data_IF_497747505751
#
_entry.id   IF_497747505751
#
_cell.length_a   1.000
_cell.length_b   1.000
_cell.length_c   1.000
_cell.angle_alpha   90.00
_cell.angle_beta   90.00
_cell.angle_gamma   90.00
#
_symmetry.space_group_name_H-M   'P 1'
#
loop_
_entity.id
_entity.type
_entity.pdbx_description
1 polymer ?
#
# COMPACT_ATOMS: atom_id res chain seq x y z
N UNK A 1 -3.64 7.04 6.47
CA UNK A 1 -4.20 6.23 7.38
C UNK A 1 -3.97 6.53 8.59
N UNK A 2 -4.87 6.34 10.00
CA UNK A 2 -4.96 6.20 10.83
C UNK A 2 -4.50 5.91 12.08
N UNK A 3 -3.80 6.09 13.01
CA UNK A 3 -2.99 5.25 14.24
C UNK A 3 -2.98 5.41 15.46
N UNK A 4 -3.10 4.79 16.38
CA UNK A 4 -3.19 4.86 17.73
C UNK A 4 -1.90 4.44 18.31
N UNK A 5 -1.00 4.86 19.74
CA UNK A 5 -0.18 4.22 20.02
C UNK A 5 -0.36 3.67 21.41
N UNK A 6 -0.16 2.52 21.86
CA UNK A 6 -1.04 1.95 23.11
C UNK A 6 0.79 2.18 24.06
N UNK A 7 0.78 3.26 25.20
CA UNK A 7 1.71 3.29 26.11
C UNK A 7 1.25 3.12 27.83
N UNK A 8 -0.02 2.70 27.49
CA UNK A 8 -0.14 2.74 29.12
C UNK A 8 -0.90 1.04 29.52
N UNK A 9 -0.59 0.87 30.29
CA UNK A 9 -0.27 -1.17 30.40
C UNK A 9 -2.51 -1.08 31.02
N UNK A 10 -2.78 -0.08 31.32
CA UNK A 10 -4.51 -0.10 31.17
C UNK A 10 -5.56 0.03 29.93
N UNK A 11 -4.26 0.96 28.76
CA UNK A 11 -4.67 0.92 27.16
C UNK A 11 -5.02 -0.44 26.93
N UNK A 12 -6.52 -0.59 26.06
CA UNK A 12 -7.21 -1.70 25.86
C UNK A 12 -7.45 -1.81 24.40
N UNK A 13 -7.28 -2.87 23.11
CA UNK A 13 -7.55 -2.72 22.09
C UNK A 13 -7.95 -4.15 21.83
N UNK A 14 -9.07 -4.26 20.77
CA UNK A 14 -9.86 -5.21 19.97
C UNK A 14 -9.67 -4.88 18.58
N UNK A 15 -9.27 -6.03 17.71
CA UNK A 15 -9.46 -5.89 16.17
C UNK A 15 -11.16 -6.20 16.03
N UNK A 16 -11.54 -5.32 14.90
CA UNK A 16 -13.01 -5.79 14.40
C UNK A 16 -12.37 -6.03 12.79
N UNK A 17 -13.10 -7.08 12.69
CA UNK A 17 -12.88 -8.07 11.44
C UNK A 17 -13.81 -7.24 9.96
N UNK A 18 -15.17 -7.18 10.55
CA UNK A 18 -15.75 -6.54 9.58
C UNK A 18 -15.44 -5.04 9.16
N UNK A 19 -14.72 -4.06 10.00
CA UNK A 19 -14.28 -3.09 9.53
C UNK A 19 -13.23 -2.90 9.07
N UNK A 20 -11.96 -4.21 9.55
CA UNK A 20 -10.70 -3.92 9.51
C UNK A 20 -9.82 -2.93 10.45
N UNK A 21 -10.77 -2.74 11.77
CA UNK A 21 -10.23 -1.37 12.34
C UNK A 21 -10.18 -2.14 13.73
N UNK A 22 -8.77 -1.08 14.59
CA UNK A 22 -8.99 -1.93 15.95
C UNK A 22 -10.10 -0.40 16.70
N UNK A 23 -10.91 -0.90 17.86
CA UNK A 23 -10.99 -0.35 18.74
C UNK A 23 -10.17 -0.01 19.75
N UNK A 24 -9.81 1.14 20.52
CA UNK A 24 -8.51 0.99 21.51
C UNK A 24 -9.42 1.99 22.16
N UNK A 25 -9.55 1.54 23.64
CA UNK A 25 -10.06 2.39 24.86
C UNK A 25 -8.45 2.29 25.86
N UNK A 26 -8.64 3.88 26.05
CA UNK A 26 -7.29 4.52 26.87
C UNK A 26 -7.53 4.29 28.44
N UNK A 27 -6.39 4.89 29.43
CA UNK A 27 -6.62 4.80 30.34
C UNK A 27 -8.09 5.47 31.17
N UNK A 28 -8.17 6.57 30.44
CA UNK A 28 -9.18 7.68 30.78
C UNK A 28 -10.45 7.25 30.51
N UNK A 29 -10.95 5.76 29.50
CA UNK A 29 -12.07 5.44 29.36
C UNK A 29 -12.26 6.00 27.80
N UNK A 30 -11.82 6.39 27.13
CA UNK A 30 -11.85 7.06 26.08
C UNK A 30 -11.58 5.97 24.82
N UNK A 31 -12.70 6.17 24.01
CA UNK A 31 -12.73 4.62 22.78
C UNK A 31 -12.90 5.49 21.83
N UNK A 32 -11.80 5.03 20.71
CA UNK A 32 -11.86 5.59 19.56
C UNK A 32 -11.01 3.82 18.66
N UNK A 33 -11.53 4.85 17.51
CA UNK A 33 -11.28 3.65 16.10
C UNK A 33 -9.77 4.19 15.42
N UNK A 34 -8.70 2.91 15.23
CA UNK A 34 -8.14 3.58 14.57
C UNK A 34 -7.35 2.42 13.17
N UNK A 35 -6.79 2.53 12.32
CA UNK A 35 -6.73 1.46 10.85
C UNK A 35 -5.87 0.82 11.69
N UNK A 36 -4.97 1.13 12.73
CA UNK A 36 -3.54 0.62 12.67
C UNK A 36 -2.80 1.18 14.24
N UNK A 37 -2.70 -0.24 15.07
CA UNK A 37 -2.63 -0.19 16.57
C UNK A 37 -1.16 -0.10 16.51
N UNK A 38 0.17 0.36 16.68
CA UNK A 38 1.30 0.50 18.08
C UNK A 38 1.42 -0.13 19.34
N UNK A 39 1.91 -0.85 19.76
CA UNK A 39 1.98 -1.16 21.00
C UNK A 39 3.45 -0.66 21.58
N UNK A 40 4.01 0.14 22.27
CA UNK A 40 4.79 0.93 22.89
C UNK A 40 5.08 0.56 24.25
N UNK A 41 4.48 -0.21 24.97
CA UNK A 41 4.94 -0.72 26.10
C UNK A 41 6.23 -1.76 26.31
N UNK A 42 6.54 -2.15 27.27
CA UNK A 42 7.66 -2.19 27.25
C UNK A 42 7.89 -4.00 27.17
N UNK A 43 8.55 -4.77 26.56
CA UNK A 43 8.44 -6.39 26.75
C UNK A 43 9.77 -6.73 26.45
N UNK A 44 10.24 -8.07 27.27
CA UNK A 44 11.28 -8.91 26.72
C UNK A 44 10.95 -9.45 25.71
N UNK A 45 10.11 -9.51 25.29
CA UNK A 45 9.76 -9.89 23.24
C UNK A 45 9.94 -8.88 22.67
N UNK A 46 11.31 -8.73 22.05
CA UNK A 46 11.38 -7.61 21.00
C UNK A 46 11.37 -7.93 19.61
N UNK A 47 9.80 -8.60 19.86
CA UNK A 47 9.09 -9.14 18.23
C UNK A 47 8.18 -7.43 17.93
N UNK A 48 8.48 -7.27 16.83
CA UNK A 48 7.57 -5.61 16.24
C UNK A 48 6.24 -6.21 15.62
N UNK A 49 5.69 -7.85 14.91
CA UNK A 49 4.90 -7.95 14.49
C UNK A 49 4.93 -9.51 14.51
N UNK A 50 3.68 -9.88 14.50
CA UNK A 50 3.20 -11.68 14.38
C UNK A 50 2.03 -11.81 13.86
N UNK A 51 2.26 -13.07 12.93
CA UNK A 51 0.74 -13.46 12.57
C UNK A 51 -0.29 -14.06 13.66
N UNK A 52 -1.73 -13.73 12.75
CA UNK A 52 -2.95 -13.92 13.78
C UNK A 52 -3.34 -12.59 14.38
N UNK A 53 -2.38 -11.14 14.32
CA UNK A 53 -2.63 -9.81 14.41
C UNK A 53 -2.52 -8.82 13.56
N UNK A 54 -3.56 -8.68 12.87
CA UNK A 54 -3.62 -7.80 11.87
C UNK A 54 -3.49 -6.83 12.22
N UNK A 55 -2.62 -5.33 11.45
CA UNK A 55 -2.89 -4.09 11.42
C UNK A 55 -2.05 -3.72 12.83
N UNK A 56 -1.15 -4.08 13.50
CA UNK A 56 -0.83 -4.35 14.81
C UNK A 56 0.80 -4.57 15.00
N UNK A 57 1.25 -3.51 15.36
CA UNK A 57 2.71 -3.03 15.59
C UNK A 57 3.69 -2.89 16.67
N UNK A 58 4.38 -3.52 17.59
CA UNK A 58 4.91 -3.22 18.67
C UNK A 58 6.79 -2.46 18.47
N UNK A 59 6.61 -1.09 19.51
CA UNK A 59 8.20 -1.22 20.26
C UNK A 59 8.27 -1.49 21.07
N UNK A 60 8.66 -2.38 21.41
CA UNK A 60 9.01 -2.96 22.99
C UNK A 60 10.36 -3.02 23.70
N UNK A 61 10.95 -2.28 23.09
CA UNK A 61 12.46 -2.48 22.70
C UNK A 61 13.06 -3.73 23.18
N UNK A 62 14.67 -3.45 23.20
CA UNK A 62 15.16 -2.43 23.83
C UNK A 62 15.74 -1.72 22.58
N UNK A 63 15.99 -2.04 21.29
CA UNK A 63 16.43 -1.24 20.36
C UNK A 63 15.28 -0.61 19.76
N UNK A 64 14.79 0.31 20.77
CA UNK A 64 13.28 1.25 20.12
C UNK A 64 13.52 1.59 18.60
N UNK A 65 14.84 2.53 18.35
CA UNK A 65 15.24 3.36 17.11
C UNK A 65 15.04 2.29 15.77
N UNK A 66 15.70 1.16 15.88
CA UNK A 66 15.74 0.16 14.66
C UNK A 66 13.87 -0.63 14.65
N UNK A 67 13.53 -0.54 15.52
CA UNK A 67 11.80 -0.76 15.94
C UNK A 67 11.14 0.31 14.82
N UNK A 68 11.37 1.56 15.69
CA UNK A 68 10.41 2.54 15.08
C UNK A 68 10.60 2.71 13.87
N UNK A 69 12.00 2.38 13.20
CA UNK A 69 12.62 2.69 11.58
C UNK A 69 11.84 1.20 10.91
N UNK A 70 11.69 0.10 11.49
CA UNK A 70 10.55 -0.95 10.81
C UNK A 70 9.08 -0.77 10.76
N UNK A 71 8.42 -0.31 11.97
CA UNK A 71 7.17 0.16 12.10
C UNK A 71 7.07 1.17 10.65
N UNK A 72 7.55 2.26 10.82
CA UNK A 72 7.65 3.14 9.60
C UNK A 72 7.51 2.71 8.12
N UNK A 73 8.61 2.18 8.06
CA UNK A 73 8.79 1.01 6.70
C UNK A 73 7.53 0.14 6.39
N UNK A 74 6.71 -0.16 7.34
CA UNK A 74 5.87 -1.37 7.74
C UNK A 74 4.39 -0.05 7.22
N UNK A 75 4.16 1.08 8.12
CA UNK A 75 3.20 2.04 7.50
C UNK A 75 3.60 2.17 6.33
N UNK A 76 4.51 2.62 5.92
CA UNK A 76 5.16 3.09 4.44
C UNK A 76 4.31 2.31 3.63
N UNK A 77 4.50 0.86 3.63
CA UNK A 77 4.01 -0.36 2.66
C UNK A 77 2.66 -0.23 2.92
N UNK A 78 2.08 -0.18 3.43
CA UNK A 78 0.44 -0.06 4.03
C UNK A 78 -0.27 0.81 3.31
N UNK A 79 0.21 2.13 3.19
CA UNK A 79 -0.48 3.10 3.15
C UNK A 79 -0.29 2.90 1.55
N UNK A 80 1.14 2.73 0.54
CA UNK A 80 1.41 2.60 -0.72
C UNK A 80 0.34 1.60 -1.31
N UNK A 81 0.26 0.08 -0.68
CA UNK A 81 -0.62 -0.73 -1.17
C UNK A 81 -2.35 -0.58 -1.03
N UNK A 82 -2.44 0.47 -0.42
CA UNK A 82 -4.37 0.69 -0.38
C UNK A 82 -5.00 -0.31 0.42
N UNK A 83 -4.12 -1.20 1.05
CA UNK A 83 -4.59 -2.55 1.61
C UNK A 83 -5.69 -1.90 3.13
N UNK A 84 -6.29 -2.51 3.90
CA UNK A 84 -7.20 -2.49 4.56
C UNK A 84 -6.58 -3.00 5.66
N UNK A 85 -5.89 -4.65 5.57
CA UNK A 85 -5.38 -5.19 6.42
C UNK A 85 -4.12 -5.81 5.99
N UNK A 86 -2.88 -5.54 6.75
CA UNK A 86 -1.82 -5.60 6.82
C UNK A 86 -1.33 -6.85 8.29
N UNK A 87 -0.45 -8.00 7.42
CA UNK A 87 -0.68 -9.63 8.76
C UNK A 87 0.67 -9.91 8.21
N UNK A 88 1.53 -9.85 9.41
CA UNK A 88 2.42 -10.58 8.61
C UNK A 88 2.62 -11.91 8.77
N UNK A 89 3.08 -12.88 7.79
CA UNK A 89 3.38 -14.26 7.89
C UNK A 89 3.75 -15.03 9.18
N UNK A 90 4.54 -14.64 9.43
CA UNK A 90 5.43 -15.02 10.84
C UNK A 90 6.23 -14.00 11.91
N UNK A 91 6.87 -14.49 12.84
CA UNK A 91 7.12 -13.58 13.94
C UNK A 91 8.46 -12.81 13.29
N UNK A 92 8.06 -11.40 13.26
CA UNK A 92 9.02 -10.04 12.45
C UNK A 92 9.53 -9.22 13.37
N UNK A 93 10.97 -9.86 13.78
CA UNK A 93 12.19 -9.04 14.75
C UNK A 93 12.97 -7.66 14.01
N UNK A 94 13.07 -6.47 14.62
CA UNK A 94 13.56 -5.49 13.79
C UNK A 94 15.58 -6.20 13.59
N UNK A 95 16.06 -6.83 14.59
CA UNK A 95 17.40 -7.64 14.47
C UNK A 95 17.66 -8.99 12.74
N UNK A 96 16.88 -9.34 12.22
CA UNK A 96 16.93 -10.49 11.44
C UNK A 96 17.70 -9.96 10.07
N UNK A 97 18.72 -10.87 9.92
CA UNK A 97 19.73 -10.28 8.57
C UNK A 97 19.36 -11.03 7.42
N UNK A 98 17.63 -11.12 6.98
CA UNK A 98 17.31 -11.83 5.75
C UNK A 98 16.96 -10.90 5.05
N UNK A 99 17.72 -10.61 3.76
CA UNK A 99 17.53 -10.08 2.53
C UNK A 99 16.28 -10.05 1.76
N UNK A 100 15.25 -10.48 2.52
CA UNK A 100 14.05 -10.75 1.65
C UNK A 100 13.27 -9.11 1.85
N UNK A 101 12.64 -8.84 0.60
CA UNK A 101 11.61 -7.43 1.08
C UNK A 101 10.71 -7.41 1.93
N UNK A 102 10.15 -6.41 2.41
CA UNK A 102 9.57 -6.42 3.81
C UNK A 102 7.94 -6.91 3.15
N UNK A 103 7.60 -6.28 1.75
CA UNK A 103 6.57 -6.97 1.68
C UNK A 103 6.18 -8.29 1.41
N UNK A 104 7.06 -8.95 0.76
CA UNK A 104 6.89 -10.73 1.32
C UNK A 104 6.71 -11.45 2.93
N UNK A 105 7.18 -10.48 3.39
CA UNK A 105 6.97 -10.93 5.40
C UNK A 105 5.56 -10.29 5.57
N UNK A 106 4.42 -10.21 4.32
CA UNK A 106 3.13 -9.77 5.11
C UNK A 106 2.49 -10.04 4.12
N UNK A 107 0.95 -11.16 4.62
CA UNK A 107 -0.53 -10.77 3.77
C UNK A 107 -0.59 -9.21 3.60
N UNK A 108 -0.89 -8.74 2.46
CA UNK A 108 -1.78 -7.47 2.16
C UNK A 108 -3.22 -7.87 1.49
N UNK A 109 -3.81 -7.37 2.00
CA UNK A 109 -5.52 -7.32 2.10
C UNK A 109 -6.33 -6.51 1.73
N UNK A 110 -7.40 -5.87 1.19
CA UNK A 110 -8.38 -5.26 1.66
C UNK A 110 -9.49 -5.55 0.71
N UNK A 111 -11.00 -4.89 0.58
CA UNK A 111 -11.50 -4.55 -0.30
C UNK A 111 -10.94 -4.20 -1.98
N UNK A 112 -11.79 -5.03 -2.32
CA UNK A 112 -11.01 -4.57 -3.90
C UNK A 112 -11.59 -3.20 -4.05
N UNK A 113 -10.69 -1.91 -4.23
CA UNK A 113 -10.32 -1.01 -4.32
C UNK A 113 -11.96 -0.57 -5.46
N UNK A 114 -12.93 0.25 -4.77
CA UNK A 114 -14.39 0.72 -5.51
C UNK A 114 -13.66 1.44 -6.91
N UNK A 115 -14.80 1.17 -7.99
CA UNK A 115 -14.41 2.05 -9.33
C UNK A 115 -13.91 3.31 -9.32
N UNK A 116 -13.83 3.74 -7.85
CA UNK A 116 -13.28 5.46 -7.23
C UNK A 116 -12.17 5.22 -6.63
N UNK A 117 -11.30 4.16 -6.45
CA UNK A 117 -9.67 4.25 -5.77
C UNK A 117 -9.26 4.21 -7.03
N UNK A 118 -9.25 4.46 -7.93
CA UNK A 118 -8.73 4.60 -9.32
C UNK A 118 -8.35 5.51 -9.73
N UNK A 119 -7.50 6.03 -10.20
CA UNK A 119 -7.23 7.02 -11.12
C UNK A 119 -8.23 7.35 -12.29
N UNK A 120 -9.65 7.64 -12.65
CA UNK A 120 -10.12 8.57 -13.54
C UNK A 120 -10.24 9.99 -13.93
N UNK A 121 -9.33 10.12 -14.99
CA UNK A 121 -9.14 11.81 -15.45
C UNK A 121 -7.83 11.90 -16.09
N UNK A 122 -7.97 13.14 -16.93
CA UNK A 122 -7.47 13.74 -17.94
C UNK A 122 -5.46 13.46 -17.54
N UNK A 123 -4.93 12.88 -18.71
CA UNK A 123 -3.43 12.00 -18.74
C UNK A 123 -2.74 13.01 -20.10
N UNK A 124 -1.26 12.96 -20.11
CA UNK A 124 -0.98 12.76 -21.40
C UNK A 124 0.09 11.56 -21.71
N UNK A 125 -0.05 11.15 -22.77
CA UNK A 125 0.98 10.32 -23.05
C UNK A 125 2.04 10.24 -23.91
N UNK A 126 3.47 10.68 -23.98
CA UNK A 126 4.08 11.75 -24.93
C UNK A 126 3.99 12.72 -25.50
N UNK A 127 3.14 13.18 -24.79
CA UNK A 127 2.52 14.62 -24.61
C UNK A 127 1.22 14.58 -25.47
N UNK A 128 0.39 14.30 -25.49
CA UNK A 128 -0.83 13.68 -26.23
C UNK A 128 -2.15 13.52 -25.48
N UNK A 129 -3.30 14.71 -25.44
CA UNK A 129 -4.14 14.49 -24.16
C UNK A 129 -4.79 13.33 -24.76
N UNK A 130 -5.34 12.84 -23.30
CA UNK A 130 -6.09 11.04 -23.41
C UNK A 130 -6.85 11.48 -21.87
N UNK A 131 -7.92 10.31 -21.97
CA UNK A 131 -8.05 10.25 -20.49
C UNK A 131 -7.93 9.05 -20.05
N UNK A 132 -7.09 8.75 -19.13
CA UNK A 132 -6.55 7.22 -18.07
C UNK A 132 -7.66 6.75 -17.21
N UNK A 133 -8.24 5.64 -17.39
CA UNK A 133 -8.36 5.27 -16.18
C UNK A 133 -7.35 3.87 -15.62
N UNK A 134 -6.84 4.02 -14.23
CA UNK A 134 -5.98 3.39 -14.08
C UNK A 134 -6.26 2.80 -12.57
N UNK A 135 -5.57 1.84 -12.17
CA UNK A 135 -5.65 1.41 -10.76
C UNK A 135 -4.57 0.29 -10.43
N UNK A 136 -4.05 0.21 -9.08
CA UNK A 136 -2.79 -0.52 -9.07
C UNK A 136 -3.07 -1.38 -7.57
N UNK A 137 -1.88 -2.30 -7.60
CA UNK A 137 -2.00 -2.82 -6.31
C UNK A 137 -0.75 -3.14 -5.86
N UNK A 138 -0.19 -3.35 -4.25
CA UNK A 138 1.31 -3.83 -4.14
C UNK A 138 1.57 -5.47 -4.55
N UNK A 139 2.09 -5.86 -5.32
CA UNK A 139 2.32 -7.22 -5.32
C UNK A 139 3.39 -8.12 -4.43
N UNK A 140 2.74 -9.03 -3.05
CA UNK A 140 3.68 -9.30 -2.74
C UNK A 140 4.76 -9.97 -2.59
N UNK A 141 4.69 -10.70 -4.44
CA UNK A 141 5.92 -11.31 -4.47
C UNK A 141 6.82 -10.78 -5.06
N UNK A 142 6.91 -9.62 -5.06
CA UNK A 142 8.00 -8.63 -5.81
C UNK A 142 8.53 -7.15 -5.27
N UNK A 143 7.47 -6.67 -4.17
CA UNK A 143 6.96 -5.46 -3.32
C UNK A 143 6.85 -4.65 -3.96
N UNK A 144 6.73 -4.71 -5.07
CA UNK A 144 6.29 -2.97 -6.11
C UNK A 144 5.26 -3.09 -6.32
N UNK A 145 4.53 -1.77 -6.80
CA UNK A 145 3.23 -1.18 -7.22
C UNK A 145 2.89 -1.33 -8.64
N UNK A 146 2.41 -2.53 -8.49
CA UNK A 146 1.66 -2.75 -10.35
C UNK A 146 0.90 -1.76 -10.30
N UNK A 147 0.80 -1.04 -11.30
CA UNK A 147 -0.53 -0.51 -12.08
C UNK A 147 -0.73 -0.66 -13.02
N UNK A 148 -2.47 -1.34 -13.69
CA UNK A 148 -2.42 -1.14 -14.68
C UNK A 148 -4.44 0.07 -15.64
N UNK A 149 -4.70 0.14 -16.39
CA UNK A 149 -5.99 0.85 -17.14
C UNK A 149 -5.54 0.70 -18.17
N UNK A 150 -6.82 1.59 -18.12
CA UNK A 150 -7.26 1.98 -20.04
C UNK A 150 -6.94 3.58 -20.53
N UNK A 151 -6.75 3.52 -21.45
CA UNK A 151 -6.30 4.81 -22.27
C UNK A 151 -7.50 5.32 -23.49
N UNK A 152 -7.76 6.45 -23.07
CA UNK A 152 -8.99 6.59 -24.51
C UNK A 152 -8.55 7.87 -25.18
N UNK A 153 -8.41 8.05 -26.19
CA UNK A 153 -8.24 9.17 -27.09
C UNK A 153 -7.25 8.86 -27.93
N UNK A 154 -6.78 10.07 -28.89
CA UNK A 154 -6.18 9.63 -30.42
C UNK A 154 -4.82 9.74 -30.03
N UNK A 155 -3.86 8.67 -29.96
CA UNK A 155 -2.57 8.37 -30.13
C UNK A 155 -2.06 7.85 -31.48
N UNK A 156 -0.72 8.09 -31.81
CA UNK A 156 -0.17 8.44 -32.76
C UNK A 156 -0.30 6.87 -33.18
N UNK A 157 -0.13 6.98 -34.65
CA UNK A 157 -0.09 5.04 -35.25
C UNK A 157 1.35 4.20 -34.65
N UNK A 158 2.30 5.15 -34.52
CA UNK A 158 3.38 4.31 -34.30
C UNK A 158 3.53 3.99 -32.76
N UNK A 159 2.66 4.66 -32.10
CA UNK A 159 2.36 4.32 -30.30
C UNK A 159 1.28 3.20 -30.17
N UNK A 160 0.46 2.75 -30.84
CA UNK A 160 -0.83 2.24 -31.13
C UNK A 160 0.12 -0.02 -31.19
N UNK A 161 0.99 0.23 -31.62
CA UNK A 161 1.46 -0.91 -32.15
C UNK A 161 2.31 -1.77 -30.71
N UNK A 162 1.56 -2.48 -30.25
CA UNK A 162 1.54 -3.23 -28.55
C UNK A 162 3.16 -3.42 -28.36
N UNK A 163 3.37 -3.26 -27.04
CA UNK A 163 4.22 -3.30 -26.44
C UNK A 163 5.35 -2.56 -26.18
N UNK A 164 5.06 -1.21 -26.78
CA UNK A 164 5.81 0.32 -26.63
C UNK A 164 6.11 0.66 -24.94
N UNK A 165 7.29 1.00 -24.84
CA UNK A 165 7.71 2.09 -23.57
C UNK A 165 6.97 3.48 -23.87
N UNK A 166 6.14 4.28 -23.27
CA UNK A 166 5.91 5.25 -23.33
C UNK A 166 6.09 6.12 -21.95
N UNK A 167 5.91 7.29 -22.09
CA UNK A 167 5.81 7.91 -21.10
C UNK A 167 4.71 8.81 -20.43
N UNK A 168 3.77 8.18 -19.74
CA UNK A 168 2.69 8.49 -18.55
C UNK A 168 2.50 9.57 -17.92
N UNK A 169 1.64 11.30 -17.87
CA UNK A 169 1.70 11.85 -17.03
C UNK A 169 0.69 12.21 -16.59
N UNK A 170 0.37 12.15 -15.14
CA UNK A 170 -0.86 13.22 -14.46
C UNK A 170 -0.48 13.94 -13.58
N UNK A 171 -1.05 15.20 -14.02
CA UNK A 171 -0.34 16.27 -13.29
C UNK A 171 0.83 16.24 -13.17
N UNK A 172 1.93 16.57 -12.26
CA UNK A 172 3.21 16.55 -12.42
C UNK A 172 3.75 15.52 -12.31
N UNK A 173 3.02 14.47 -12.37
CA UNK A 173 3.92 13.17 -12.40
C UNK A 173 4.31 12.41 -13.57
N UNK A 174 5.56 12.49 -13.95
CA UNK A 174 5.63 11.27 -14.92
C UNK A 174 6.27 9.66 -14.60
N UNK A 175 5.64 9.14 -15.38
CA UNK A 175 6.14 7.76 -15.21
C UNK A 175 6.40 6.96 -16.47
N UNK A 176 7.25 5.84 -16.82
CA UNK A 176 7.52 4.80 -18.04
C UNK A 176 6.61 4.11 -17.84
N UNK A 177 5.93 3.67 -18.54
CA UNK A 177 4.51 2.83 -18.85
C UNK A 177 4.43 2.05 -19.57
N UNK A 178 3.48 1.08 -20.05
CA UNK A 178 4.05 0.46 -21.58
C UNK A 178 2.37 0.12 -22.07
N UNK A 179 2.18 0.04 -23.26
CA UNK A 179 0.76 0.31 -23.69
C UNK A 179 1.01 -1.51 -24.49
N UNK A 180 0.22 -2.40 -23.72
CA UNK A 180 0.54 -3.73 -24.06
C UNK A 180 -0.85 -4.15 -25.05
N UNK A 181 -1.83 -3.52 -25.11
CA UNK A 181 -2.72 -4.08 -26.08
C UNK A 181 -3.52 -2.62 -26.70
N UNK A 182 -4.24 -2.98 -27.64
CA UNK A 182 -5.57 -2.14 -28.25
C UNK A 182 -7.03 -2.49 -27.75
N UNK A 183 -7.52 -2.34 -27.55
CA UNK A 183 -8.96 -2.69 -26.77
C UNK A 183 -9.96 -2.43 -27.91
N UNK A 184 -11.07 -4.01 -28.24
CA UNK A 184 -12.29 -4.02 -28.87
C UNK A 184 -12.46 -2.55 -29.24
N UNK A 185 -12.72 -1.51 -28.28
CA UNK A 185 -13.52 -0.18 -28.48
C UNK A 185 -12.70 1.11 -28.61
N UNK A 186 -11.42 0.76 -29.14
CA UNK A 186 -10.70 2.11 -29.63
C UNK A 186 -9.54 2.71 -28.93
N UNK A 187 -9.75 2.05 -26.84
CA UNK A 187 -8.56 2.64 -26.51
C UNK A 187 -7.18 1.55 -26.18
N UNK A 188 -6.14 1.78 -25.33
CA UNK A 188 -5.24 1.00 -25.38
C UNK A 188 -5.25 0.76 -23.82
N UNK A 189 -4.64 -0.20 -23.31
CA UNK A 189 -4.10 -1.51 -22.21
C UNK A 189 -3.04 -0.45 -22.10
N UNK A 190 -2.45 -0.06 -20.77
CA UNK A 190 -1.43 0.53 -20.23
C UNK A 190 -1.38 -0.22 -18.94
N UNK A 191 0.07 -0.66 -18.80
CA UNK A 191 0.73 -1.13 -17.42
C UNK A 191 2.15 -0.59 -16.93
N UNK A 192 2.89 -0.49 -15.79
CA UNK A 192 3.51 -0.43 -15.13
C UNK A 192 3.56 -0.72 -13.95
N UNK A 193 4.98 -0.33 -13.01
CA UNK A 193 5.11 -0.76 -11.76
C UNK A 193 6.32 0.00 -11.38
N UNK A 194 6.13 0.30 -9.63
CA UNK A 194 6.56 1.40 -8.96
C UNK A 194 5.45 2.27 -9.07
N UNK A 195 6.44 3.54 -8.24
CA UNK A 195 5.54 4.45 -8.32
C UNK A 195 4.19 4.64 -9.37
N UNK A 196 3.18 4.67 -8.85
CA UNK A 196 2.01 5.15 -10.25
C UNK A 196 2.23 6.50 -10.43
N UNK A 197 1.50 7.21 -11.46
CA UNK A 197 1.37 8.95 -11.87
C UNK A 197 0.63 9.32 -11.11
N UNK A 198 -0.38 8.52 -10.38
CA UNK A 198 -1.61 8.72 -10.23
C UNK A 198 -1.80 8.92 -8.35
N UNK A 199 -1.82 9.50 -7.43
CA UNK A 199 -1.87 9.70 -5.83
C UNK A 199 -3.02 8.08 -5.78
N UNK A 200 -2.36 7.07 -4.88
CA UNK A 200 -2.89 5.43 -4.85
C UNK A 200 -3.77 5.48 -3.48
#
# INVERSE_FOLDING_TARGET
MSAIVLRNDADRASFDEGSQTWTVTTADGTTESARVVIDARRSPDATVAVHGIPNHFRIPGPDVERQTRLVQRCLDLFERSGATRIEARSRIKAGGWRPVPLAQRFHLSGEVPDEDDGYDGPATVNGVEVRARLSGHLAAIDGQYHWRGTITGDLPADLRKGGRTVTLTIAEREVQARITETTPWGGYTVTGSGQPPFRP
#
